data_IF_773071256757
#
_entry.id   IF_773071256757
#
_cell.length_a   1.000
_cell.length_b   1.000
_cell.length_c   1.000
_cell.angle_alpha   90.00
_cell.angle_beta   90.00
_cell.angle_gamma   90.00
#
_symmetry.space_group_name_H-M   'P 1'
#
loop_
_entity.id
_entity.type
_entity.pdbx_description
1 polymer ?
#
# COMPACT_ATOMS: atom_id res chain seq x y z
N UNK A 1 -3.82 -14.07 12.36
CA UNK A 1 -4.14 -13.89 10.72
C UNK A 1 -3.01 -14.31 9.79
N UNK A 2 -3.32 -15.21 8.91
CA UNK A 2 -2.13 -14.97 7.75
C UNK A 2 -2.79 -14.14 6.52
N UNK A 3 -1.89 -13.19 5.96
CA UNK A 3 -2.09 -12.30 5.00
C UNK A 3 -3.17 -12.77 3.77
N UNK A 4 -2.59 -13.85 3.60
CA UNK A 4 -4.00 -14.81 2.50
C UNK A 4 -5.31 -14.10 3.18
N UNK A 5 -5.38 -14.73 4.00
CA UNK A 5 -7.08 -14.91 5.00
C UNK A 5 -7.40 -13.48 5.27
N UNK A 6 -6.23 -12.64 5.19
CA UNK A 6 -7.32 -11.11 5.60
C UNK A 6 -7.17 -10.68 3.89
N UNK A 7 -6.60 -10.67 3.10
CA UNK A 7 -7.00 -10.29 1.89
C UNK A 7 -8.17 -11.41 1.19
N UNK A 8 -8.69 -12.47 1.65
CA UNK A 8 -9.90 -13.16 1.41
C UNK A 8 -11.03 -12.83 2.18
N UNK A 9 -11.27 -12.26 3.06
CA UNK A 9 -12.24 -11.70 3.92
C UNK A 9 -13.56 -11.29 3.24
N UNK A 10 -14.19 -11.30 3.54
CA UNK A 10 -15.86 -10.44 3.27
C UNK A 10 -15.84 -9.50 3.81
N UNK A 11 -15.42 -8.23 2.62
CA UNK A 11 -15.59 -6.55 3.77
C UNK A 11 -16.77 -6.32 3.79
N UNK A 12 -17.73 -7.22 2.89
CA UNK A 12 -19.46 -6.85 3.49
C UNK A 12 -19.84 -7.00 4.84
N UNK A 13 -18.87 -7.78 5.35
CA UNK A 13 -19.19 -8.27 7.05
C UNK A 13 -18.17 -7.11 7.59
N UNK A 14 -18.88 -6.90 9.01
CA UNK A 14 -18.48 -5.81 9.97
C UNK A 14 -17.04 -6.15 10.40
N UNK A 15 -17.18 -7.15 10.46
CA UNK A 15 -16.26 -7.83 11.62
C UNK A 15 -14.87 -8.01 10.20
N UNK A 16 -14.93 -8.13 9.35
CA UNK A 16 -14.12 -8.39 8.24
C UNK A 16 -13.45 -6.63 8.09
N UNK A 17 -14.39 -5.90 8.25
CA UNK A 17 -13.98 -4.10 7.88
C UNK A 17 -13.01 -4.21 9.33
N UNK A 18 -13.37 -4.30 10.34
CA UNK A 18 -12.84 -4.07 11.65
C UNK A 18 -11.27 -5.04 12.10
N UNK A 19 -11.03 -6.12 11.49
CA UNK A 19 -9.64 -6.80 10.84
C UNK A 19 -8.88 -5.79 10.41
N UNK A 20 -9.68 -5.75 8.91
CA UNK A 20 -8.52 -5.22 8.35
C UNK A 20 -8.23 -3.63 8.70
N UNK A 21 -8.78 -2.78 9.30
CA UNK A 21 -8.75 -1.76 9.91
C UNK A 21 -7.46 -1.92 11.05
N UNK A 22 -7.53 -3.12 11.83
CA UNK A 22 -6.83 -3.75 13.15
C UNK A 22 -5.48 -3.74 12.03
N UNK A 23 -5.13 -4.78 11.62
CA UNK A 23 -4.62 -4.91 10.57
C UNK A 23 -3.30 -3.59 10.04
N UNK A 24 -4.28 -2.98 8.89
CA UNK A 24 -3.72 -1.19 8.66
C UNK A 24 -2.99 -0.37 9.74
N UNK A 25 -3.36 -0.78 10.92
CA UNK A 25 -2.97 0.45 11.89
C UNK A 25 -1.51 -0.60 12.63
N UNK A 26 -1.53 -1.35 12.68
CA UNK A 26 0.24 -2.02 12.66
C UNK A 26 0.99 -1.49 11.76
N UNK A 27 1.22 -1.12 10.53
CA UNK A 27 1.93 -0.20 9.84
C UNK A 27 1.79 0.48 10.23
N UNK A 28 3.27 1.28 10.64
CA UNK A 28 3.90 2.26 11.00
C UNK A 28 3.37 3.58 11.10
N UNK A 29 2.81 4.01 10.10
CA UNK A 29 2.32 5.22 8.92
C UNK A 29 1.12 5.21 9.44
N UNK A 30 0.17 4.41 9.58
CA UNK A 30 -0.91 4.36 9.86
C UNK A 30 -1.39 3.82 11.40
N UNK A 31 -0.21 3.71 12.24
CA UNK A 31 -0.58 3.36 13.41
C UNK A 31 -1.23 4.44 14.59
N UNK A 32 -1.16 5.85 13.72
CA UNK A 32 -1.51 7.14 14.37
C UNK A 32 -2.93 7.43 14.07
N UNK A 33 -3.86 6.68 13.25
CA UNK A 33 -4.66 6.79 13.44
C UNK A 33 -5.50 6.26 14.19
N UNK A 34 -7.24 6.83 15.39
CA UNK A 34 -7.70 5.75 15.92
C UNK A 34 -8.42 5.34 16.00
N UNK A 35 -8.88 3.88 16.35
CA UNK A 35 -9.54 3.18 16.44
C UNK A 35 -10.91 3.63 16.34
N UNK A 36 -11.03 4.49 16.61
CA UNK A 36 -12.58 5.02 16.43
C UNK A 36 -13.33 5.55 15.03
N UNK A 37 -12.68 5.53 14.55
CA UNK A 37 -13.00 5.95 12.76
C UNK A 37 -11.68 4.92 11.94
N UNK A 38 -11.92 5.11 10.69
CA UNK A 38 -11.65 4.65 9.70
C UNK A 38 -10.24 4.88 9.27
N UNK A 39 -9.47 4.52 8.57
CA UNK A 39 -8.33 5.32 8.27
C UNK A 39 -8.20 5.74 6.71
N UNK A 40 -7.94 7.20 7.07
CA UNK A 40 -8.44 7.80 5.53
C UNK A 40 -7.87 7.39 4.61
N UNK A 41 -8.65 7.00 3.14
CA UNK A 41 -8.05 6.54 2.33
C UNK A 41 -6.49 6.39 1.46
N UNK A 42 -6.39 8.33 1.60
CA UNK A 42 -5.73 9.02 1.45
C UNK A 42 -4.43 8.63 1.83
N UNK A 43 -4.43 8.39 3.29
CA UNK A 43 -3.39 7.48 3.92
C UNK A 43 -2.72 6.44 3.50
N UNK A 44 -3.68 5.50 2.99
CA UNK A 44 -3.58 4.26 2.74
C UNK A 44 -3.01 4.36 0.96
N UNK A 45 -3.45 5.23 0.24
CA UNK A 45 -2.59 5.86 -1.34
C UNK A 45 -1.40 6.31 -1.31
N UNK A 46 -1.15 6.83 0.00
CA UNK A 46 -0.22 7.42 0.43
C UNK A 46 1.07 6.03 0.83
N UNK A 47 0.91 5.24 1.39
CA UNK A 47 1.84 4.63 1.84
C UNK A 47 1.99 3.59 0.65
N UNK A 48 1.02 3.06 0.05
CA UNK A 48 1.26 2.84 -1.41
C UNK A 48 2.42 3.36 -2.23
N UNK A 49 2.35 4.47 -2.14
CA UNK A 49 3.30 5.28 -3.01
C UNK A 49 4.47 5.10 -3.05
N UNK A 50 4.51 5.08 -1.17
CA UNK A 50 6.14 5.34 -0.78
C UNK A 50 6.60 3.82 -0.88
N UNK A 51 5.58 2.62 -0.53
CA UNK A 51 6.06 1.51 -1.12
C UNK A 51 6.81 1.21 -2.75
N UNK A 52 6.14 1.74 -3.16
CA UNK A 52 6.21 1.92 -4.97
C UNK A 52 7.56 2.87 -5.29
N UNK A 53 8.19 3.61 -4.75
CA UNK A 53 9.02 4.43 -4.41
C UNK A 53 10.34 3.69 -3.79
N UNK A 54 10.22 3.28 -3.02
CA UNK A 54 11.30 2.71 -1.96
C UNK A 54 11.36 1.42 -2.46
N UNK A 55 10.61 0.27 -2.74
CA UNK A 55 10.84 -1.26 -3.31
C UNK A 55 10.78 -1.17 -4.62
N UNK A 56 11.17 -2.30 -4.97
CA UNK A 56 10.77 -3.09 -6.67
C UNK A 56 10.15 -3.87 -6.64
N UNK A 57 8.92 -2.66 -6.58
CA UNK A 57 7.45 -3.20 -6.43
C UNK A 57 6.26 -2.28 -7.19
N UNK A 58 5.29 -2.71 -7.60
CA UNK A 58 4.68 -1.74 -8.46
C UNK A 58 3.15 -2.68 -8.50
N UNK A 59 1.76 -1.55 -8.22
CA UNK A 59 0.86 -1.95 -8.28
C UNK A 59 0.43 -2.24 -9.87
N UNK A 60 -0.88 -2.91 -10.56
CA UNK A 60 -1.19 -2.62 -11.49
C UNK A 60 -2.66 -2.94 -12.14
N UNK A 61 -3.22 -2.01 -12.38
CA UNK A 61 -4.47 -2.34 -12.32
C UNK A 61 -4.97 -3.63 -13.04
N UNK A 62 -5.89 -4.06 -12.99
CA UNK A 62 -6.51 -5.15 -13.87
C UNK A 62 -7.85 -4.80 -14.48
N UNK A 63 -8.50 -5.41 -15.20
CA UNK A 63 -9.95 -5.23 -15.56
C UNK A 63 -10.72 -5.75 -14.90
N UNK A 64 -11.91 -4.91 -14.78
CA UNK A 64 -12.88 -5.09 -14.11
C UNK A 64 -13.66 -6.67 -14.47
N UNK A 65 -13.78 -6.95 -12.62
CA UNK A 65 -14.27 -8.49 -12.93
C UNK A 65 -15.47 -8.62 -13.08
N UNK A 66 -16.22 -9.17 -14.36
CA UNK A 66 -17.31 -8.85 -15.17
C UNK A 66 -18.46 -9.93 -14.31
N UNK A 67 -17.38 -11.62 -14.49
CA UNK A 67 -17.87 -12.69 -13.76
C UNK A 67 -17.54 -13.79 -12.93
N UNK A 68 -17.27 -12.60 -11.60
CA UNK A 68 -16.96 -13.23 -10.57
C UNK A 68 -17.22 -11.91 -9.62
N UNK A 69 -18.29 -12.26 -9.09
CA UNK A 69 -18.92 -10.62 -8.36
C UNK A 69 -18.70 -11.27 -7.03
N UNK A 70 -18.42 -12.18 -6.58
CA UNK A 70 -17.91 -12.42 -4.93
C UNK A 70 -16.52 -12.07 -5.05
N UNK A 71 -15.63 -12.00 -5.95
CA UNK A 71 -14.27 -11.34 -5.76
C UNK A 71 -14.51 -9.82 -5.93
N UNK A 72 -15.39 -9.41 -6.54
CA UNK A 72 -15.88 -7.71 -6.40
C UNK A 72 -15.69 -6.92 -7.98
N UNK A 73 -15.39 -5.49 -7.75
CA UNK A 73 -15.63 -5.07 -8.70
C UNK A 73 -14.37 -4.96 -9.47
N UNK A 74 -13.48 -3.95 -8.63
CA UNK A 74 -12.22 -3.89 -8.36
C UNK A 74 -10.79 -4.88 -8.32
N UNK A 75 -10.16 -5.35 -9.44
CA UNK A 75 -8.69 -5.56 -8.43
C UNK A 75 -7.60 -4.92 -9.49
N UNK A 76 -6.34 -5.29 -8.26
CA UNK A 76 -5.25 -5.34 -9.01
C UNK A 76 -3.92 -5.86 -8.54
N UNK A 77 -3.44 -6.00 -9.53
CA UNK A 77 -2.02 -7.31 -9.10
C UNK A 77 -1.25 -6.38 -8.99
N UNK A 78 -0.43 -7.26 -8.28
CA UNK A 78 1.17 -6.91 -7.52
C UNK A 78 2.17 -7.55 -8.69
N UNK A 79 3.45 -6.85 -8.55
CA UNK A 79 4.53 -7.46 -9.45
C UNK A 79 5.60 -6.95 -9.09
N UNK A 80 6.78 -7.36 -9.14
CA UNK A 80 8.23 -6.91 -8.94
C UNK A 80 8.27 -5.99 -10.21
N UNK A 81 9.48 -4.76 -10.19
CA UNK A 81 9.52 -4.38 -10.93
C UNK A 81 10.74 -4.36 -12.24
N UNK A 82 11.64 -5.53 -11.18
CA UNK A 82 12.93 -5.71 -11.79
C UNK A 82 13.18 -6.85 -12.69
N UNK A 83 12.19 -7.57 -12.29
CA UNK A 83 12.10 -9.36 -13.20
C UNK A 83 10.59 -9.59 -13.30
N UNK A 84 9.60 -8.71 -13.30
CA UNK A 84 8.18 -8.90 -13.75
C UNK A 84 7.25 -9.61 -12.78
N UNK A 85 8.01 -9.97 -12.08
CA UNK A 85 7.59 -11.65 -10.78
C UNK A 85 6.12 -11.49 -10.64
N UNK A 86 5.00 -11.75 -10.82
CA UNK A 86 3.61 -11.76 -10.80
C UNK A 86 3.85 -12.33 -9.03
N UNK A 87 3.18 -11.26 -8.05
CA UNK A 87 3.06 -12.01 -6.65
C UNK A 87 1.69 -11.94 -6.21
N UNK A 88 0.21 -11.72 -6.87
CA UNK A 88 -0.61 -11.67 -6.61
C UNK A 88 -1.32 -10.80 -7.10
N UNK A 89 -2.92 -10.73 -6.79
CA UNK A 89 -3.87 -10.03 -7.25
C UNK A 89 -4.76 -9.77 -6.08
N UNK A 90 -5.22 -8.67 -5.75
CA UNK A 90 -5.98 -8.06 -4.46
C UNK A 90 -7.28 -7.80 -5.03
N UNK A 91 -8.03 -8.08 -4.78
CA UNK A 91 -9.83 -8.10 -5.00
C UNK A 91 -11.04 -6.80 -4.08
N UNK A 92 -11.68 -5.90 -4.38
CA UNK A 92 -12.93 -5.03 -3.34
C UNK A 92 -14.12 -4.78 -4.30
N UNK A 93 -14.88 -4.76 -3.67
CA UNK A 93 -16.20 -4.55 -3.81
C UNK A 93 -16.44 -2.79 -4.15
N UNK A 94 -15.47 -2.20 -3.68
CA UNK A 94 -15.27 -0.27 -3.06
C UNK A 94 -13.33 0.06 -3.37
N UNK A 95 -13.34 0.96 -4.13
CA UNK A 95 -11.86 1.06 -4.08
C UNK A 95 -11.48 1.53 -2.48
N UNK A 96 -12.18 1.73 -1.46
CA UNK A 96 -11.18 1.68 -0.41
C UNK A 96 -10.95 0.42 -0.18
N UNK A 97 -11.67 -0.58 -0.55
CA UNK A 97 -11.42 -2.37 0.21
C UNK A 97 -9.82 -2.24 -0.78
N UNK A 98 -10.35 -2.33 -1.95
CA UNK A 98 -9.10 -2.77 -2.93
C UNK A 98 -7.70 -1.88 -2.49
N UNK A 99 -7.76 -0.71 -1.83
CA UNK A 99 -6.49 -0.07 -1.96
C UNK A 99 -6.33 -0.28 -0.26
N UNK A 100 -7.01 -1.01 0.61
CA UNK A 100 -6.53 -1.28 2.12
C UNK A 100 -5.89 -2.65 1.37
N UNK A 101 -6.82 -3.99 0.94
CA UNK A 101 -6.30 -4.58 0.90
C UNK A 101 -4.79 -5.09 0.03
N UNK A 102 -4.61 -3.85 -0.95
CA UNK A 102 -3.30 -3.48 -1.86
C UNK A 102 -2.01 -3.03 -0.84
N UNK A 103 -2.63 -2.31 0.37
CA UNK A 103 -1.81 -1.67 0.86
C UNK A 103 -0.77 -2.85 1.76
N UNK A 104 -1.96 -3.78 2.50
CA UNK A 104 -1.93 -4.76 3.12
C UNK A 104 -0.42 -5.94 2.40
N UNK A 105 -0.87 -6.23 1.21
CA UNK A 105 -0.38 -7.22 0.12
C UNK A 105 1.29 -6.82 0.47
N UNK A 106 0.87 -5.44 -0.35
CA UNK A 106 2.39 -5.03 -0.65
C UNK A 106 3.38 -4.75 0.47
N UNK A 107 3.04 -4.36 1.55
CA UNK A 107 3.34 -4.30 2.99
C UNK A 107 3.79 -5.73 3.24
N UNK A 108 3.04 -6.75 3.12
CA UNK A 108 3.18 -7.98 3.95
C UNK A 108 4.59 -8.19 2.66
N UNK A 109 4.66 -8.31 1.07
CA UNK A 109 5.14 -8.76 0.25
C UNK A 109 6.71 -8.12 0.76
N UNK A 110 6.98 -6.77 1.00
CA UNK A 110 8.09 -6.05 1.56
C UNK A 110 9.02 -6.58 2.74
N UNK A 111 8.00 -6.82 3.84
CA UNK A 111 8.21 -7.52 5.12
C UNK A 111 9.02 -9.04 5.27
N UNK A 112 8.65 -9.79 4.33
CA UNK A 112 8.99 -10.38 3.90
C UNK A 112 10.59 -10.97 3.35
N UNK A 113 11.35 -9.67 3.11
CA UNK A 113 12.47 -9.46 2.64
C UNK A 113 12.57 -10.35 1.24
N UNK A 114 11.44 -10.57 0.94
CA UNK A 114 11.60 -10.83 -1.22
C UNK A 114 11.74 -9.62 -1.88
N UNK A 115 11.60 -8.69 -1.44
CA UNK A 115 11.65 -7.82 -2.58
C UNK A 115 12.83 -6.20 -1.99
N UNK A 116 13.39 -6.47 -2.90
CA UNK A 116 15.09 -5.24 -3.08
C UNK A 116 14.28 -4.10 -3.12
N UNK A 117 15.04 -3.02 -2.28
CA UNK A 117 15.40 -1.60 -1.95
C UNK A 117 15.62 -1.27 -3.58
N UNK A 118 15.02 -0.04 -3.66
CA UNK A 118 14.93 0.02 -5.45
C UNK A 118 16.41 0.99 -5.23
N UNK A 119 17.00 0.67 -6.65
CA UNK A 119 18.71 1.62 -6.48
C UNK A 119 17.88 2.51 -7.40
N UNK A 120 18.28 3.83 -7.08
CA UNK A 120 18.63 5.31 -7.68
C UNK A 120 19.89 5.43 -8.32
N UNK A 121 19.53 6.26 -9.99
CA UNK A 121 20.82 6.27 -10.45
C UNK A 121 21.36 7.72 -9.77
N UNK A 122 22.45 8.00 -9.80
CA UNK A 122 22.89 9.48 -9.12
C UNK A 122 22.14 10.80 -9.74
N UNK A 123 21.73 10.68 -10.69
CA UNK A 123 21.10 11.85 -11.09
C UNK A 123 19.43 11.56 -10.01
N UNK A 124 18.77 10.55 -10.26
CA UNK A 124 17.76 10.51 -9.75
C UNK A 124 18.02 11.11 -8.08
N UNK A 125 18.77 9.79 -7.78
CA UNK A 125 19.01 10.81 -5.74
C UNK A 125 19.44 12.24 -5.73
N UNK A 126 20.48 12.89 -6.66
CA UNK A 126 20.50 14.17 -6.97
C UNK A 126 18.97 15.01 -6.84
N UNK A 127 18.10 14.52 -7.49
CA UNK A 127 16.76 15.33 -7.79
C UNK A 127 16.03 14.89 -6.46
N UNK A 128 16.09 14.17 -6.16
CA UNK A 128 15.60 13.31 -5.07
C UNK A 128 15.53 14.75 -3.36
N UNK A 129 17.26 14.81 -3.56
CA UNK A 129 17.69 15.44 -2.71
C UNK A 129 17.22 16.82 -2.52
N UNK A 130 17.91 17.41 -4.02
CA UNK A 130 16.88 18.83 -4.15
C UNK A 130 15.48 18.88 -3.93
N UNK A 131 14.44 17.59 -4.05
CA UNK A 131 13.25 18.03 -4.10
C UNK A 131 13.28 18.48 -2.44
N UNK A 132 13.50 17.44 -1.55
CA UNK A 132 13.38 17.62 -0.31
C UNK A 132 13.99 18.59 0.37
N UNK A 133 15.27 19.39 0.07
CA UNK A 133 15.52 20.98 0.37
C UNK A 133 14.74 21.67 0.22
N UNK A 134 13.72 21.59 -1.22
CA UNK A 134 13.04 22.31 -1.52
C UNK A 134 11.40 22.69 -0.52
N UNK A 135 11.04 20.99 -0.53
CA UNK A 135 9.80 21.06 0.67
C UNK A 135 10.19 21.11 2.38
N UNK A 136 11.52 21.11 2.63
CA UNK A 136 11.61 21.81 3.80
C UNK A 136 11.92 22.94 4.38
N UNK A 137 11.89 23.50 2.98
CA UNK A 137 12.15 25.66 2.96
C UNK A 137 10.74 25.78 2.87
N UNK A 138 9.64 24.95 2.17
CA UNK A 138 8.19 25.40 2.00
C UNK A 138 7.55 25.22 3.31
N UNK A 139 7.46 23.79 3.85
CA UNK A 139 7.17 23.16 4.86
C UNK A 139 7.53 22.89 6.25
N UNK A 140 7.85 23.72 7.07
CA UNK A 140 8.63 23.79 8.21
C UNK A 140 8.26 22.34 8.99
N UNK A 141 6.43 22.19 8.72
CA UNK A 141 5.75 21.25 9.77
C UNK A 141 5.57 19.88 9.66
N UNK A 142 5.96 19.75 8.25
CA UNK A 142 5.84 18.55 7.68
C UNK A 142 7.23 17.19 7.23
N UNK A 143 6.44 16.51 8.64
CA UNK A 143 7.61 15.54 9.14
C UNK A 143 7.07 13.42 9.03
N UNK A 144 5.75 13.82 8.66
CA UNK A 144 4.95 12.38 8.86
C UNK A 144 6.13 11.40 7.66
N UNK A 145 6.94 11.74 7.01
CA UNK A 145 7.66 11.17 5.72
C UNK A 145 9.00 10.36 6.44
N UNK A 146 9.36 10.31 7.84
CA UNK A 146 10.61 10.43 8.03
C UNK A 146 10.28 8.81 8.84
N UNK A 147 8.77 8.57 9.50
CA UNK A 147 9.18 7.45 10.35
C UNK A 147 9.57 6.19 9.31
N UNK A 148 10.11 6.46 7.57
CA UNK A 148 9.99 5.30 6.61
C UNK A 148 11.41 4.90 6.34
N UNK A 149 12.20 5.85 7.25
CA UNK A 149 13.85 5.09 7.06
C UNK A 149 13.91 3.63 7.69
#
# INVERSE_FOLDING_TARGET
MKTEQILNLDYRKEESQEIIQKVLRKIKPLSKYSDESNIPIEAIEKLVRVLVQKYEITPQWMSMSYFEPILGIYSIGVKTTTDHKWLGTVYGMCLYEVFAKLAIKMYSEVKSGNIPVRTMTKEEKQRERLAKQADAKMAETEDDEEDWS
#
